data_IF_970122147549
#
_entry.id   IF_970122147549
#
_cell.length_a   1.000
_cell.length_b   1.000
_cell.length_c   1.000
_cell.angle_alpha   90.00
_cell.angle_beta   90.00
_cell.angle_gamma   90.00
#
_symmetry.space_group_name_H-M   'P 1'
#
loop_
_entity.id
_entity.type
_entity.pdbx_description
1 polymer ?
2 non-polymer ?
3 water ?
#
# COMPACT_ATOMS: atom_id res chain seq x y z
N UNK A 32 9.69 10.18 40.73
CA UNK A 32 8.37 10.63 40.29
C UNK A 32 8.00 10.03 38.93
N UNK A 33 8.90 10.23 37.95
CA UNK A 33 8.77 9.56 36.66
C UNK A 33 9.18 8.10 36.75
N UNK A 34 10.04 7.77 37.73
CA UNK A 34 10.43 6.38 37.93
C UNK A 34 9.21 5.50 38.16
N UNK A 35 8.18 6.02 38.84
CA UNK A 35 7.01 5.20 39.12
C UNK A 35 6.28 4.85 37.83
N UNK A 36 6.24 5.78 36.87
CA UNK A 36 5.57 5.51 35.61
C UNK A 36 6.36 4.48 34.79
N UNK A 37 7.67 4.71 34.63
CA UNK A 37 8.53 3.74 33.96
C UNK A 37 8.30 2.33 34.51
N UNK A 38 8.32 2.19 35.83
CA UNK A 38 8.14 0.89 36.44
C UNK A 38 6.79 0.27 36.06
N UNK A 39 5.73 1.06 36.04
CA UNK A 39 4.45 0.47 35.68
C UNK A 39 4.43 0.09 34.21
N UNK A 40 4.97 0.94 33.34
CA UNK A 40 4.98 0.59 31.92
C UNK A 40 5.84 -0.64 31.65
N UNK A 41 6.96 -0.78 32.37
CA UNK A 41 7.77 -1.98 32.25
C UNK A 41 6.97 -3.21 32.65
N UNK A 42 6.28 -3.13 33.79
CA UNK A 42 5.39 -4.21 34.22
C UNK A 42 4.41 -4.59 33.11
N UNK A 43 3.76 -3.59 32.50
CA UNK A 43 2.81 -3.92 31.43
C UNK A 43 3.48 -4.45 30.18
N UNK A 44 4.74 -4.11 29.95
CA UNK A 44 5.48 -4.72 28.85
C UNK A 44 5.74 -6.19 29.15
N UNK A 45 6.23 -6.47 30.36
CA UNK A 45 6.49 -7.85 30.77
C UNK A 45 5.21 -8.67 30.75
N UNK A 46 4.10 -8.06 31.17
CA UNK A 46 2.84 -8.79 31.18
C UNK A 46 2.38 -9.09 29.76
N UNK A 47 2.39 -8.08 28.88
CA UNK A 47 1.97 -8.32 27.50
C UNK A 47 2.94 -9.28 26.80
N UNK A 48 4.20 -9.29 27.21
CA UNK A 48 5.17 -10.18 26.56
C UNK A 48 4.87 -11.63 26.91
N UNK A 49 4.74 -11.91 28.20
CA UNK A 49 4.37 -13.26 28.66
C UNK A 49 3.07 -13.73 28.03
N UNK A 50 2.09 -12.83 27.89
CA UNK A 50 0.85 -13.19 27.20
C UNK A 50 1.11 -13.53 25.75
N UNK A 51 1.89 -12.70 25.06
CA UNK A 51 2.20 -12.94 23.65
C UNK A 51 2.94 -14.26 23.47
N UNK A 52 3.94 -14.52 24.30
CA UNK A 52 4.75 -15.72 24.14
C UNK A 52 4.04 -17.01 24.53
N UNK A 53 2.76 -16.98 24.96
CA UNK A 53 2.02 -18.21 25.27
C UNK A 53 0.63 -18.24 24.64
N UNK A 54 0.34 -17.33 23.71
CA UNK A 54 -0.80 -17.45 22.84
C UNK A 54 -0.46 -18.29 21.61
N UNK A 55 -1.48 -18.56 20.81
CA UNK A 55 -1.36 -19.44 19.64
C UNK A 55 -1.45 -18.63 18.35
N UNK A 56 -0.51 -18.88 17.43
CA UNK A 56 -0.32 -18.14 16.19
C UNK A 56 -1.51 -17.48 15.50
N UNK A 59 -5.36 -15.54 19.10
CA UNK A 59 -5.06 -14.42 20.00
C UNK A 59 -3.62 -13.94 19.80
N UNK A 60 -2.88 -14.58 18.90
CA UNK A 60 -1.49 -14.16 18.68
C UNK A 60 -1.43 -12.75 18.10
N UNK A 61 -2.35 -12.41 17.18
CA UNK A 61 -2.29 -11.09 16.57
C UNK A 61 -2.75 -10.00 17.53
N UNK A 62 -3.74 -10.28 18.38
CA UNK A 62 -4.16 -9.27 19.35
C UNK A 62 -3.13 -9.11 20.46
N UNK A 63 -2.56 -10.22 20.92
CA UNK A 63 -1.48 -10.14 21.91
C UNK A 63 -0.26 -9.47 21.34
N UNK A 64 -0.06 -9.58 20.02
CA UNK A 64 1.08 -8.95 19.39
C UNK A 64 0.90 -7.45 19.32
N UNK A 65 -0.30 -6.97 18.98
CA UNK A 65 -0.51 -5.53 18.91
C UNK A 65 -0.47 -4.92 20.30
N UNK A 66 -1.02 -5.63 21.29
CA UNK A 66 -0.97 -5.07 22.64
C UNK A 66 0.47 -4.99 23.13
N UNK A 67 1.29 -6.02 22.86
CA UNK A 67 2.70 -5.94 23.23
C UNK A 67 3.37 -4.76 22.57
N UNK A 68 3.09 -4.54 21.28
CA UNK A 68 3.69 -3.41 20.58
C UNK A 68 3.23 -2.09 21.18
N UNK A 69 1.95 -2.00 21.58
CA UNK A 69 1.45 -0.75 22.11
C UNK A 69 2.08 -0.43 23.45
N UNK A 70 2.19 -1.44 24.34
CA UNK A 70 2.79 -1.22 25.64
C UNK A 70 4.29 -0.98 25.54
N UNK A 71 4.96 -1.59 24.54
CA UNK A 71 6.37 -1.29 24.32
C UNK A 71 6.55 0.14 23.86
N UNK A 72 5.63 0.66 23.05
CA UNK A 72 5.74 2.04 22.58
C UNK A 72 5.41 3.03 23.69
N UNK A 73 4.40 2.73 24.50
CA UNK A 73 4.16 3.52 25.71
C UNK A 73 5.43 3.66 26.54
N UNK A 74 6.19 2.57 26.68
CA UNK A 74 7.37 2.62 27.53
C UNK A 74 8.40 3.62 27.00
N UNK A 75 8.67 3.58 25.68
CA UNK A 75 9.53 4.59 25.06
C UNK A 75 9.04 6.00 25.41
N UNK A 76 7.74 6.26 25.24
CA UNK A 76 7.23 7.60 25.47
C UNK A 76 7.34 7.98 26.93
N UNK A 77 7.08 7.03 27.82
CA UNK A 77 7.15 7.33 29.24
C UNK A 77 8.59 7.65 29.66
N UNK A 78 9.57 6.91 29.12
CA UNK A 78 10.98 7.22 29.38
C UNK A 78 11.33 8.61 28.89
N UNK A 79 10.77 9.02 27.76
CA UNK A 79 11.10 10.35 27.25
C UNK A 79 10.40 11.44 28.05
N UNK A 80 9.18 11.21 28.51
CA UNK A 80 8.38 12.26 29.11
C UNK A 80 7.64 13.06 28.04
N UNK A 81 6.49 13.63 28.42
CA UNK A 81 5.68 14.35 27.41
C UNK A 81 6.42 15.39 26.58
N UNK A 82 7.18 16.30 27.19
CA UNK A 82 7.74 17.40 26.42
C UNK A 82 8.88 16.90 25.52
N UNK A 83 9.82 16.09 25.99
CA UNK A 83 10.83 15.59 25.03
C UNK A 83 10.26 14.67 23.97
N UNK A 84 9.17 13.95 24.25
CA UNK A 84 8.57 13.10 23.21
C UNK A 84 7.91 13.90 22.11
N UNK A 85 7.55 15.17 22.36
CA UNK A 85 7.00 15.99 21.29
C UNK A 85 8.07 16.38 20.27
N UNK A 86 9.35 16.17 20.58
CA UNK A 86 10.42 16.37 19.60
C UNK A 86 10.57 15.20 18.65
N UNK A 87 9.79 14.13 18.86
CA UNK A 87 9.96 12.93 18.06
C UNK A 87 9.62 13.17 16.59
N UNK A 88 8.67 14.08 16.30
CA UNK A 88 8.36 14.44 14.91
C UNK A 88 9.58 14.99 14.20
N UNK A 89 10.39 15.81 14.89
CA UNK A 89 11.55 16.37 14.18
C UNK A 89 12.60 15.30 13.95
N UNK A 90 12.73 14.35 14.90
CA UNK A 90 13.64 13.23 14.70
C UNK A 90 13.15 12.36 13.56
N UNK A 91 11.84 12.09 13.51
CA UNK A 91 11.30 11.20 12.50
C UNK A 91 11.47 11.79 11.11
N UNK A 92 11.36 13.10 11.00
CA UNK A 92 11.49 13.75 9.69
C UNK A 92 12.91 13.62 9.18
N UNK A 93 13.93 13.96 9.99
CA UNK A 93 15.30 13.87 9.48
C UNK A 93 15.68 12.43 9.26
N UNK A 94 15.15 11.52 10.09
CA UNK A 94 15.43 10.11 9.88
C UNK A 94 14.91 9.64 8.53
N UNK A 95 13.65 9.92 8.22
CA UNK A 95 13.12 9.58 6.89
C UNK A 95 13.96 10.23 5.79
N UNK A 96 14.29 11.51 5.96
CA UNK A 96 15.05 12.22 4.94
C UNK A 96 16.40 11.56 4.71
N UNK A 97 17.06 11.13 5.79
CA UNK A 97 18.37 10.48 5.65
C UNK A 97 18.25 9.10 5.02
N UNK A 98 17.29 8.27 5.48
CA UNK A 98 17.05 6.96 4.87
C UNK A 98 16.85 7.09 3.37
N UNK A 99 16.02 8.05 2.97
CA UNK A 99 15.72 8.22 1.56
C UNK A 99 16.97 8.62 0.79
N UNK A 100 17.73 9.60 1.32
CA UNK A 100 18.97 10.00 0.66
C UNK A 100 19.95 8.85 0.60
N UNK A 101 20.17 8.17 1.74
CA UNK A 101 21.09 7.04 1.75
C UNK A 101 20.67 5.96 0.76
N UNK A 102 19.35 5.67 0.69
CA UNK A 102 18.90 4.64 -0.24
C UNK A 102 19.13 5.05 -1.68
N UNK A 103 18.68 6.25 -2.06
CA UNK A 103 18.82 6.71 -3.43
C UNK A 103 20.28 6.85 -3.85
N UNK A 104 21.18 7.19 -2.91
CA UNK A 104 22.58 7.38 -3.27
C UNK A 104 23.38 6.08 -3.33
N UNK A 105 22.77 4.94 -3.05
CA UNK A 105 23.47 3.67 -3.20
C UNK A 105 24.19 3.18 -1.97
N UNK A 106 24.02 3.84 -0.82
CA UNK A 106 24.69 3.42 0.41
C UNK A 106 24.26 2.02 0.82
N UNK A 107 22.95 1.72 0.74
CA UNK A 107 22.45 0.40 1.13
C UNK A 107 23.08 -0.68 0.28
N UNK A 108 23.11 -0.46 -1.04
CA UNK A 108 23.68 -1.43 -1.97
C UNK A 108 25.18 -1.56 -1.78
N UNK A 109 25.88 -0.45 -1.57
CA UNK A 109 27.34 -0.53 -1.45
C UNK A 109 27.76 -1.21 -0.15
N UNK A 110 27.02 -1.03 0.93
CA UNK A 110 27.46 -1.55 2.22
C UNK A 110 27.35 -3.07 2.24
N UNK A 111 28.31 -3.77 2.85
CA UNK A 111 28.30 -5.24 2.81
C UNK A 111 27.16 -5.81 3.64
N UNK A 112 26.44 -6.76 3.05
CA UNK A 112 25.39 -7.47 3.76
C UNK A 112 26.01 -8.46 4.75
N UNK A 113 25.36 -8.60 5.90
CA UNK A 113 25.78 -9.56 6.90
C UNK A 113 26.49 -8.97 8.10
N UNK A 114 26.65 -7.66 8.18
CA UNK A 114 27.16 -7.03 9.38
C UNK A 114 28.61 -6.64 9.33
N UNK A 115 29.33 -6.97 8.26
CA UNK A 115 30.68 -6.46 8.08
C UNK A 115 30.65 -4.96 7.94
N UNK A 116 31.66 -4.30 8.49
CA UNK A 116 31.67 -2.86 8.65
C UNK A 116 32.33 -2.17 7.48
N UNK A 117 32.06 -0.88 7.34
CA UNK A 117 32.61 -0.12 6.23
C UNK A 117 32.74 1.35 6.64
N UNK A 118 33.83 1.98 6.24
CA UNK A 118 34.13 3.34 6.65
C UNK A 118 33.35 4.36 5.83
N UNK A 119 33.16 5.55 6.40
CA UNK A 119 32.60 6.65 5.63
C UNK A 119 33.41 6.88 4.35
N UNK A 120 34.73 6.74 4.42
CA UNK A 120 35.57 6.98 3.24
C UNK A 120 35.25 6.00 2.13
N UNK A 121 35.19 4.71 2.47
CA UNK A 121 34.95 3.70 1.46
C UNK A 121 33.53 3.79 0.90
N UNK A 122 32.54 4.07 1.77
CA UNK A 122 31.17 4.28 1.27
C UNK A 122 31.14 5.46 0.29
N UNK A 123 31.71 6.60 0.71
CA UNK A 123 31.75 7.76 -0.16
C UNK A 123 32.46 7.45 -1.48
N UNK A 124 33.57 6.74 -1.41
CA UNK A 124 34.32 6.43 -2.62
C UNK A 124 33.48 5.64 -3.63
N UNK A 125 32.66 4.71 -3.13
CA UNK A 125 31.93 3.82 -4.05
C UNK A 125 30.57 4.33 -4.48
N UNK A 126 29.96 5.28 -3.74
CA UNK A 126 28.67 5.80 -4.13
C UNK A 126 28.72 7.19 -4.74
N UNK A 127 29.82 7.92 -4.57
CA UNK A 127 29.88 9.33 -4.93
C UNK A 127 29.28 10.29 -3.92
N UNK A 128 28.62 9.79 -2.87
CA UNK A 128 28.01 10.69 -1.90
C UNK A 128 29.09 11.38 -1.06
N UNK A 129 28.95 12.69 -0.91
CA UNK A 129 29.93 13.46 -0.15
C UNK A 129 30.12 12.87 1.23
N UNK A 130 31.38 12.61 1.58
CA UNK A 130 31.70 11.97 2.85
C UNK A 130 31.21 12.80 4.03
N UNK A 131 31.28 14.13 3.92
CA UNK A 131 30.81 14.97 5.01
C UNK A 131 29.31 14.86 5.20
N UNK A 132 28.55 14.95 4.11
CA UNK A 132 27.10 14.72 4.18
C UNK A 132 26.79 13.34 4.76
N UNK A 133 27.40 12.31 4.19
CA UNK A 133 27.15 10.93 4.63
C UNK A 133 27.31 10.79 6.14
N UNK A 134 28.43 11.27 6.69
CA UNK A 134 28.65 11.17 8.13
C UNK A 134 27.52 11.84 8.89
N UNK A 135 27.10 13.03 8.45
CA UNK A 135 26.01 13.70 9.15
C UNK A 135 24.70 12.95 9.00
N UNK A 136 24.48 12.33 7.83
CA UNK A 136 23.23 11.59 7.62
C UNK A 136 23.18 10.33 8.48
N UNK A 137 24.33 9.67 8.65
CA UNK A 137 24.36 8.43 9.42
C UNK A 137 23.99 8.66 10.88
N UNK A 138 24.08 9.90 11.38
CA UNK A 138 23.69 10.16 12.77
C UNK A 138 22.20 9.97 12.99
N UNK A 139 21.40 9.99 11.92
CA UNK A 139 19.97 9.78 12.11
C UNK A 139 19.58 8.30 12.14
N UNK A 140 20.45 7.41 11.67
CA UNK A 140 20.05 6.02 11.42
C UNK A 140 20.97 5.04 12.16
N UNK A 141 21.82 5.54 13.06
CA UNK A 141 22.57 4.61 13.89
C UNK A 141 22.19 4.60 15.38
N UNK A 142 21.79 5.71 16.01
CA UNK A 142 21.52 5.63 17.47
C UNK A 142 20.45 4.62 17.81
N UNK A 143 19.40 4.61 17.02
CA UNK A 143 18.35 3.60 17.06
C UNK A 143 18.06 3.16 15.65
N UNK A 144 18.28 4.06 14.68
CA UNK A 144 17.96 3.84 13.28
C UNK A 144 18.47 2.50 12.88
N UNK A 145 18.07 2.00 11.70
CA UNK A 145 18.32 0.58 11.39
C UNK A 145 19.78 0.24 11.17
N UNK A 146 20.68 1.22 10.99
CA UNK A 146 22.08 0.88 10.78
C UNK A 146 22.81 0.76 12.12
N UNK A 147 24.07 0.34 12.08
CA UNK A 147 24.87 0.23 13.31
C UNK A 147 26.18 0.99 13.18
N UNK A 148 26.46 1.83 14.18
CA UNK A 148 27.73 2.55 14.24
C UNK A 148 28.77 1.64 14.90
N UNK A 149 29.65 1.07 14.09
CA UNK A 149 30.65 0.16 14.64
C UNK A 149 31.80 0.94 15.28
N UNK A 150 32.19 2.04 14.67
CA UNK A 150 33.23 2.89 15.22
C UNK A 150 33.11 4.27 14.61
N UNK A 151 34.09 5.10 14.93
CA UNK A 151 34.16 6.44 14.35
C UNK A 151 34.21 6.36 12.83
N UNK A 152 33.18 6.92 12.17
CA UNK A 152 33.06 6.89 10.71
C UNK A 152 33.07 5.46 10.16
N UNK A 153 32.47 4.54 10.90
CA UNK A 153 32.46 3.12 10.57
C UNK A 153 31.07 2.56 10.81
N UNK A 154 30.50 1.90 9.79
CA UNK A 154 29.08 1.57 9.83
C UNK A 154 28.85 0.16 9.32
N UNK A 155 27.76 -0.45 9.79
CA UNK A 155 27.40 -1.80 9.36
C UNK A 155 25.90 -1.91 9.16
N UNK A 156 25.51 -2.73 8.19
CA UNK A 156 24.12 -3.16 8.06
C UNK A 156 23.68 -3.93 9.30
N UNK A 157 22.38 -3.83 9.62
CA UNK A 157 21.72 -4.84 10.43
C UNK A 157 20.60 -5.43 9.58
N UNK A 158 19.93 -6.51 10.02
CA UNK A 158 18.74 -6.96 9.27
C UNK A 158 17.64 -5.91 9.14
N UNK A 159 17.65 -4.87 9.98
CA UNK A 159 16.61 -3.86 9.83
C UNK A 159 16.94 -2.90 8.71
N UNK A 160 18.22 -2.67 8.41
CA UNK A 160 18.58 -1.84 7.26
C UNK A 160 18.55 -2.65 5.96
N UNK A 161 18.98 -3.91 6.02
CA UNK A 161 18.91 -4.78 4.84
C UNK A 161 17.48 -5.03 4.40
N UNK A 162 16.53 -4.95 5.33
CA UNK A 162 15.13 -5.11 4.97
C UNK A 162 14.72 -4.11 3.89
N UNK A 163 15.42 -2.97 3.78
CA UNK A 163 15.05 -2.00 2.74
C UNK A 163 15.48 -2.46 1.35
N UNK A 164 16.37 -3.45 1.26
CA UNK A 164 16.77 -4.01 -0.03
C UNK A 164 15.83 -5.09 -0.51
N UNK A 165 14.86 -5.46 0.32
CA UNK A 165 13.90 -6.50 0.05
C UNK A 165 12.88 -6.03 -1.00
N UNK A 166 12.30 -7.00 -1.73
CA UNK A 166 11.54 -6.66 -2.93
C UNK A 166 10.36 -5.73 -2.64
N UNK A 167 9.61 -6.00 -1.57
CA UNK A 167 8.44 -5.16 -1.30
C UNK A 167 8.86 -3.77 -0.83
N UNK A 168 9.82 -3.69 0.10
CA UNK A 168 10.31 -2.40 0.56
C UNK A 168 10.99 -1.64 -0.58
N UNK A 169 11.88 -2.33 -1.31
CA UNK A 169 12.61 -1.65 -2.36
C UNK A 169 11.70 -1.13 -3.46
N UNK A 170 10.50 -1.70 -3.63
CA UNK A 170 9.56 -1.19 -4.60
C UNK A 170 8.73 -0.04 -4.06
N UNK A 171 8.36 -0.13 -2.80
CA UNK A 171 7.43 0.82 -2.16
C UNK A 171 8.14 2.08 -1.67
N UNK A 172 9.24 1.91 -0.92
CA UNK A 172 9.84 3.06 -0.23
C UNK A 172 10.36 4.14 -1.19
N UNK A 173 11.11 3.82 -2.26
CA UNK A 173 11.59 4.92 -3.15
C UNK A 173 10.48 5.70 -3.79
N UNK A 174 9.43 5.02 -4.27
CA UNK A 174 8.33 5.74 -4.91
C UNK A 174 7.62 6.61 -3.89
N UNK A 175 7.29 6.04 -2.73
CA UNK A 175 6.66 6.83 -1.67
C UNK A 175 7.53 8.04 -1.35
N UNK A 176 8.83 7.80 -1.15
CA UNK A 176 9.69 8.87 -0.67
C UNK A 176 9.89 9.95 -1.73
N UNK A 177 9.98 9.57 -3.01
CA UNK A 177 10.19 10.57 -4.07
C UNK A 177 8.90 11.26 -4.50
N UNK A 178 7.73 10.65 -4.31
CA UNK A 178 6.52 11.22 -4.87
C UNK A 178 5.40 11.46 -3.87
N UNK A 179 5.38 10.79 -2.73
CA UNK A 179 4.21 10.82 -1.85
C UNK A 179 4.50 11.53 -0.54
N UNK A 180 5.68 11.32 0.06
CA UNK A 180 5.97 11.95 1.36
C UNK A 180 5.83 13.47 1.29
N UNK A 181 6.40 14.09 0.26
CA UNK A 181 6.27 15.52 0.07
C UNK A 181 4.82 15.99 0.16
N UNK A 182 3.96 15.47 -0.72
CA UNK A 182 2.52 15.81 -0.65
C UNK A 182 1.89 15.59 0.71
N UNK A 183 2.16 14.45 1.34
CA UNK A 183 1.57 14.16 2.64
C UNK A 183 1.86 15.28 3.63
N UNK A 184 3.12 15.74 3.68
CA UNK A 184 3.46 16.83 4.60
C UNK A 184 2.73 18.12 4.23
N UNK A 185 2.30 18.27 2.98
CA UNK A 185 1.60 19.48 2.57
C UNK A 185 0.07 19.36 2.67
N UNK A 186 -0.46 18.27 3.24
CA UNK A 186 -1.89 18.22 3.56
C UNK A 186 -2.31 19.45 4.33
N UNK A 187 -1.51 19.85 5.32
CA UNK A 187 -1.85 21.06 6.08
C UNK A 187 -1.96 22.28 5.17
N UNK A 188 -1.01 22.46 4.26
CA UNK A 188 -1.03 23.65 3.41
C UNK A 188 -2.22 23.61 2.46
N UNK A 189 -2.54 22.43 1.92
CA UNK A 189 -3.69 22.35 1.03
C UNK A 189 -4.96 22.76 1.75
N UNK A 190 -5.21 22.17 2.92
CA UNK A 190 -6.46 22.44 3.60
C UNK A 190 -6.49 23.84 4.17
N UNK A 191 -5.31 24.43 4.46
CA UNK A 191 -5.29 25.82 4.91
C UNK A 191 -5.91 26.73 3.85
N UNK A 192 -5.63 26.45 2.56
CA UNK A 192 -6.18 27.22 1.45
C UNK A 192 -7.71 27.26 1.45
N UNK A 193 -8.38 26.30 2.10
CA UNK A 193 -9.83 26.23 2.08
C UNK A 193 -10.43 26.39 3.48
N UNK A 194 -9.65 26.97 4.40
CA UNK A 194 -10.05 27.16 5.80
C UNK A 194 -10.42 25.82 6.43
N UNK A 195 -9.62 24.80 6.11
CA UNK A 195 -9.71 23.47 6.72
C UNK A 195 -10.97 22.74 6.29
N UNK A 196 -11.58 23.17 5.20
CA UNK A 196 -12.68 22.47 4.55
C UNK A 196 -12.12 21.44 3.57
N UNK A 197 -12.96 20.48 3.22
CA UNK A 197 -12.56 19.39 2.32
C UNK A 197 -12.76 19.84 0.88
N UNK A 198 -11.71 20.37 0.27
CA UNK A 198 -11.75 20.65 -1.15
C UNK A 198 -11.00 19.61 -1.96
N UNK A 199 -10.61 18.50 -1.33
CA UNK A 199 -9.75 17.53 -1.97
C UNK A 199 -10.51 16.82 -3.08
N UNK A 200 -9.93 16.80 -4.27
CA UNK A 200 -10.42 15.91 -5.30
C UNK A 200 -9.25 15.11 -5.84
N UNK A 201 -9.59 14.27 -6.80
CA UNK A 201 -8.64 13.45 -7.50
C UNK A 201 -7.69 14.27 -8.39
N UNK A 202 -8.11 15.49 -8.76
CA UNK A 202 -7.32 16.36 -9.63
C UNK A 202 -6.96 17.69 -8.99
N UNK A 203 -7.27 17.89 -7.69
CA UNK A 203 -6.95 19.11 -6.96
C UNK A 203 -6.72 18.69 -5.52
N UNK A 204 -5.43 18.59 -5.11
CA UNK A 204 -5.13 17.88 -3.86
C UNK A 204 -3.71 18.21 -3.41
N UNK A 205 -3.25 17.69 -2.26
CA UNK A 205 -1.88 18.00 -1.84
C UNK A 205 -0.81 17.50 -2.79
N UNK A 206 -1.07 16.40 -3.52
CA UNK A 206 -0.16 15.97 -4.58
C UNK A 206 -0.04 17.03 -5.69
N UNK A 207 -1.18 17.52 -6.22
CA UNK A 207 -1.08 18.51 -7.29
C UNK A 207 -0.46 19.81 -6.80
N UNK A 208 -0.72 20.17 -5.54
CA UNK A 208 -0.05 21.33 -4.96
C UNK A 208 1.46 21.12 -4.91
N UNK A 209 1.90 20.00 -4.32
CA UNK A 209 3.33 19.79 -4.12
C UNK A 209 4.07 19.61 -5.45
N UNK A 210 3.46 18.94 -6.40
CA UNK A 210 4.11 18.66 -7.68
C UNK A 210 3.72 19.65 -8.76
N UNK A 211 2.93 20.67 -8.41
CA UNK A 211 2.52 21.71 -9.31
C UNK A 211 1.95 21.10 -10.60
N UNK A 212 1.00 20.20 -10.44
CA UNK A 212 0.33 19.65 -11.60
C UNK A 212 -1.18 19.71 -11.44
N UNK A 213 -1.76 20.89 -11.16
CA UNK A 213 -3.22 20.98 -11.04
C UNK A 213 -3.93 20.41 -12.25
N UNK A 214 -4.94 19.57 -12.00
CA UNK A 214 -5.73 18.94 -13.04
C UNK A 214 -5.35 17.51 -13.35
N UNK A 215 -4.14 17.08 -13.00
CA UNK A 215 -3.70 15.73 -13.29
C UNK A 215 -3.90 14.83 -12.08
N UNK A 216 -4.57 13.71 -12.29
CA UNK A 216 -4.55 12.70 -11.23
C UNK A 216 -3.14 12.17 -11.06
N UNK A 217 -2.91 11.44 -9.95
CA UNK A 217 -1.56 11.01 -9.64
C UNK A 217 -1.00 10.10 -10.72
N UNK A 218 -1.83 9.20 -11.25
CA UNK A 218 -1.34 8.25 -12.24
C UNK A 218 -0.99 8.95 -13.54
N UNK A 219 -1.84 9.89 -13.97
CA UNK A 219 -1.55 10.66 -15.17
C UNK A 219 -0.19 11.35 -15.07
N UNK A 220 0.07 11.99 -13.93
CA UNK A 220 1.31 12.76 -13.80
C UNK A 220 2.53 11.84 -13.78
N UNK A 221 2.44 10.73 -13.06
CA UNK A 221 3.58 9.82 -12.98
C UNK A 221 3.85 9.16 -14.34
N UNK A 222 2.79 8.67 -15.00
CA UNK A 222 2.98 7.96 -16.26
C UNK A 222 3.41 8.88 -17.38
N UNK A 223 3.23 10.20 -17.20
CA UNK A 223 3.66 11.18 -18.20
C UNK A 223 5.12 11.01 -18.55
N UNK A 224 5.95 10.69 -17.56
CA UNK A 224 7.38 10.46 -17.75
C UNK A 224 7.59 8.96 -17.74
N UNK A 225 7.92 8.39 -18.90
CA UNK A 225 8.05 6.93 -19.01
C UNK A 225 9.07 6.38 -18.04
N UNK A 226 10.09 7.17 -17.68
CA UNK A 226 11.09 6.74 -16.71
C UNK A 226 10.48 6.43 -15.35
N UNK A 227 9.27 6.88 -15.08
CA UNK A 227 8.60 6.57 -13.82
C UNK A 227 7.81 5.28 -13.87
N UNK A 228 7.52 4.75 -15.06
CA UNK A 228 6.57 3.65 -15.17
C UNK A 228 7.11 2.39 -14.51
N UNK A 229 8.37 2.03 -14.79
CA UNK A 229 8.94 0.86 -14.13
C UNK A 229 9.00 1.04 -12.62
N UNK A 230 9.52 2.14 -12.06
CA UNK A 230 9.47 2.30 -10.60
C UNK A 230 8.06 2.26 -10.03
N UNK A 231 7.10 2.87 -10.74
CA UNK A 231 5.75 2.97 -10.21
C UNK A 231 5.04 1.62 -10.29
N UNK A 232 5.20 0.91 -11.41
CA UNK A 232 4.58 -0.41 -11.51
C UNK A 232 5.16 -1.37 -10.48
N UNK A 233 6.43 -1.21 -10.12
CA UNK A 233 6.99 -2.10 -9.10
C UNK A 233 6.39 -1.78 -7.74
N UNK A 234 6.11 -0.49 -7.47
CA UNK A 234 5.49 -0.13 -6.20
C UNK A 234 4.06 -0.66 -6.12
N UNK A 235 3.31 -0.60 -7.23
CA UNK A 235 1.98 -1.20 -7.27
C UNK A 235 2.03 -2.69 -7.00
N UNK A 236 3.16 -3.33 -7.29
CA UNK A 236 3.33 -4.75 -7.01
C UNK A 236 3.73 -5.04 -5.57
N UNK A 237 4.14 -4.03 -4.79
CA UNK A 237 4.56 -4.29 -3.42
C UNK A 237 3.38 -4.77 -2.57
N UNK A 238 3.63 -5.84 -1.81
CA UNK A 238 2.61 -6.57 -1.08
C UNK A 238 3.22 -6.98 0.26
N UNK A 239 3.51 -6.00 1.11
CA UNK A 239 4.16 -6.29 2.39
C UNK A 239 3.26 -7.18 3.25
N UNK A 240 1.97 -6.85 3.34
CA UNK A 240 1.03 -7.61 4.15
C UNK A 240 0.69 -8.99 3.57
N UNK A 241 1.15 -9.30 2.36
CA UNK A 241 0.84 -10.55 1.66
C UNK A 241 -0.67 -10.78 1.64
N UNK A 242 -1.35 -10.11 0.70
CA UNK A 242 -2.82 -10.13 0.62
C UNK A 242 -3.32 -11.56 0.53
N UNK A 243 -4.29 -11.88 1.37
CA UNK A 243 -4.90 -13.20 1.35
C UNK A 243 -5.84 -13.32 0.15
N UNK A 244 -5.51 -14.22 -0.77
CA UNK A 244 -6.34 -14.44 -1.96
C UNK A 244 -7.29 -15.63 -1.82
N UNK A 245 -7.14 -16.48 -0.81
CA UNK A 245 -8.07 -17.61 -0.60
C UNK A 245 -9.30 -17.20 0.19
N UNK A 246 -9.55 -15.90 0.28
CA UNK A 246 -10.67 -15.38 1.05
C UNK A 246 -12.00 -15.74 0.42
N UNK A 247 -12.10 -15.67 -0.91
CA UNK A 247 -13.23 -15.97 -1.78
C UNK A 247 -13.05 -17.34 -2.43
N UNK A 248 -14.14 -18.05 -2.71
CA UNK A 248 -14.05 -19.36 -3.38
C UNK A 248 -14.10 -19.30 -4.91
N UNK A 249 -12.94 -19.00 -5.50
CA UNK A 249 -12.87 -18.82 -6.96
C UNK A 249 -13.16 -20.12 -7.71
N UNK A 250 -12.70 -21.25 -7.19
CA UNK A 250 -12.93 -22.53 -7.87
C UNK A 250 -14.43 -22.79 -8.07
N UNK A 251 -15.21 -22.71 -6.98
CA UNK A 251 -16.61 -23.10 -7.04
C UNK A 251 -17.42 -22.21 -7.97
N UNK A 252 -17.10 -20.92 -8.01
CA UNK A 252 -17.91 -19.98 -8.78
C UNK A 252 -17.45 -19.90 -10.24
N UNK A 253 -16.13 -20.02 -10.49
CA UNK A 253 -15.65 -19.96 -11.86
C UNK A 253 -15.98 -21.23 -12.64
N UNK A 254 -16.08 -22.37 -11.94
CA UNK A 254 -16.40 -23.62 -12.62
C UNK A 254 -17.84 -23.63 -13.11
N UNK A 255 -18.78 -23.19 -12.26
CA UNK A 255 -20.19 -23.20 -12.62
C UNK A 255 -20.48 -22.28 -13.81
N UNK A 256 -19.56 -21.39 -14.16
CA UNK A 256 -19.75 -20.52 -15.31
C UNK A 256 -19.53 -21.30 -16.60
N UNK A 257 -20.60 -21.48 -17.37
CA UNK A 257 -20.55 -22.25 -18.60
C UNK A 257 -20.22 -21.34 -19.78
N UNK A 258 -19.46 -21.89 -20.73
CA UNK A 258 -19.22 -21.20 -21.98
C UNK A 258 -18.57 -19.83 -21.79
N UNK A 259 -19.25 -18.80 -22.33
CA UNK A 259 -18.67 -17.45 -22.35
C UNK A 259 -18.62 -16.81 -20.98
N UNK A 260 -19.49 -17.23 -20.05
CA UNK A 260 -19.47 -16.69 -18.70
C UNK A 260 -18.14 -16.96 -17.99
N UNK A 261 -17.46 -18.06 -18.35
CA UNK A 261 -16.21 -18.47 -17.70
C UNK A 261 -15.08 -17.52 -18.07
N UNK A 262 -15.07 -16.36 -17.41
CA UNK A 262 -14.11 -15.29 -17.66
C UNK A 262 -13.93 -14.42 -16.42
N UNK A 263 -12.69 -14.06 -16.11
CA UNK A 263 -12.35 -13.16 -15.03
C UNK A 263 -11.62 -11.96 -15.61
N UNK A 264 -12.03 -10.76 -15.20
CA UNK A 264 -11.39 -9.54 -15.67
C UNK A 264 -10.73 -8.86 -14.46
N UNK A 265 -9.40 -8.85 -14.46
CA UNK A 265 -8.63 -8.19 -13.41
C UNK A 265 -8.50 -6.74 -13.81
N UNK A 266 -9.43 -5.92 -13.33
CA UNK A 266 -9.53 -4.54 -13.80
C UNK A 266 -8.54 -3.70 -13.01
N UNK A 267 -7.68 -2.98 -13.73
CA UNK A 267 -6.48 -2.37 -13.17
C UNK A 267 -5.66 -3.42 -12.42
N UNK A 268 -5.49 -4.58 -13.06
CA UNK A 268 -4.73 -5.66 -12.47
C UNK A 268 -3.22 -5.49 -12.51
N UNK A 269 -2.74 -4.46 -13.21
CA UNK A 269 -1.33 -4.07 -13.23
C UNK A 269 -0.50 -5.31 -13.54
N UNK A 270 0.55 -5.60 -12.76
CA UNK A 270 1.48 -6.71 -12.91
C UNK A 270 0.83 -8.06 -13.19
N UNK A 271 -0.39 -8.27 -12.67
CA UNK A 271 -1.10 -9.51 -12.87
C UNK A 271 -1.02 -10.49 -11.73
N UNK A 272 -0.32 -10.16 -10.64
CA UNK A 272 -0.09 -11.12 -9.57
C UNK A 272 -1.38 -11.52 -8.88
N UNK A 273 -2.37 -10.63 -8.90
CA UNK A 273 -3.68 -11.01 -8.39
C UNK A 273 -4.25 -12.22 -9.09
N UNK A 274 -4.25 -12.20 -10.43
CA UNK A 274 -4.84 -13.32 -11.15
C UNK A 274 -3.92 -14.52 -11.17
N UNK A 275 -2.60 -14.31 -11.07
CA UNK A 275 -1.71 -15.46 -10.87
C UNK A 275 -2.10 -16.22 -9.61
N UNK A 276 -2.43 -15.50 -8.53
CA UNK A 276 -2.87 -16.18 -7.31
C UNK A 276 -4.18 -16.92 -7.53
N UNK A 277 -5.14 -16.29 -8.22
CA UNK A 277 -6.44 -16.90 -8.44
C UNK A 277 -6.31 -18.15 -9.30
N UNK A 278 -5.47 -18.10 -10.33
CA UNK A 278 -5.23 -19.29 -11.14
C UNK A 278 -4.47 -20.35 -10.37
N UNK A 279 -3.82 -19.97 -9.27
CA UNK A 279 -3.15 -20.89 -8.38
C UNK A 279 -4.04 -21.34 -7.23
N UNK A 280 -5.24 -20.76 -7.09
CA UNK A 280 -6.19 -21.22 -6.10
C UNK A 280 -7.34 -22.00 -6.71
N UNK A 281 -7.38 -22.08 -8.02
CA UNK A 281 -8.44 -22.79 -8.72
C UNK A 281 -7.90 -23.31 -10.04
N UNK A 282 -7.11 -24.39 -10.03
CA UNK A 282 -6.70 -25.01 -11.29
C UNK A 282 -7.58 -26.19 -11.73
N UNK A 283 -8.67 -26.46 -11.03
CA UNK A 283 -9.58 -27.50 -11.46
C UNK A 283 -10.46 -26.77 -12.44
N UNK A 284 -9.90 -26.40 -13.58
CA UNK A 284 -10.58 -25.53 -14.50
C UNK A 284 -10.77 -25.95 -15.93
N UNK A 285 -11.63 -25.20 -16.61
CA UNK A 285 -11.93 -25.31 -18.04
C UNK A 285 -10.96 -24.44 -18.82
N UNK A 286 -11.21 -24.14 -20.08
CA UNK A 286 -10.35 -23.19 -20.78
C UNK A 286 -10.84 -21.80 -20.46
N UNK A 287 -10.53 -21.30 -19.27
CA UNK A 287 -11.00 -20.07 -18.76
C UNK A 287 -10.26 -18.95 -19.29
N UNK A 288 -10.97 -17.89 -19.46
CA UNK A 288 -10.36 -16.66 -19.95
C UNK A 288 -9.97 -15.78 -18.77
N UNK A 289 -8.67 -15.47 -18.67
CA UNK A 289 -8.12 -14.58 -17.66
C UNK A 289 -7.54 -13.34 -18.35
N UNK A 290 -8.18 -12.18 -18.15
CA UNK A 290 -7.70 -10.92 -18.68
C UNK A 290 -7.26 -10.00 -17.55
N UNK A 291 -6.15 -9.29 -17.77
CA UNK A 291 -5.71 -8.20 -16.91
C UNK A 291 -5.80 -6.91 -17.72
N UNK A 292 -6.57 -5.95 -17.23
CA UNK A 292 -6.73 -4.66 -17.88
C UNK A 292 -5.97 -3.60 -17.08
N UNK A 293 -5.43 -2.61 -17.79
CA UNK A 293 -4.80 -1.46 -17.17
C UNK A 293 -4.49 -0.45 -18.26
N UNK A 294 -4.03 0.73 -17.83
CA UNK A 294 -3.64 1.77 -18.76
C UNK A 294 -2.47 1.31 -19.63
N UNK A 295 -2.26 2.02 -20.74
CA UNK A 295 -1.28 1.58 -21.74
C UNK A 295 0.13 1.41 -21.18
N UNK A 296 0.72 2.37 -20.45
CA UNK A 296 2.11 2.15 -19.98
C UNK A 296 2.27 0.91 -19.13
N UNK A 297 1.28 0.60 -18.30
CA UNK A 297 1.35 -0.55 -17.41
C UNK A 297 1.20 -1.85 -18.19
N UNK A 298 0.32 -1.87 -19.19
CA UNK A 298 0.18 -3.03 -20.06
C UNK A 298 1.47 -3.26 -20.84
N UNK A 299 2.12 -2.17 -21.29
CA UNK A 299 3.37 -2.32 -22.02
C UNK A 299 4.50 -2.86 -21.16
N UNK A 300 4.55 -2.47 -19.89
CA UNK A 300 5.62 -2.94 -19.02
C UNK A 300 5.52 -4.43 -18.77
N UNK A 301 4.31 -4.96 -18.64
CA UNK A 301 4.11 -6.35 -18.23
C UNK A 301 3.58 -7.26 -19.32
N UNK A 302 3.30 -6.74 -20.53
CA UNK A 302 2.54 -7.51 -21.52
C UNK A 302 3.19 -8.85 -21.82
N UNK A 303 4.51 -8.88 -21.98
CA UNK A 303 5.14 -10.13 -22.38
C UNK A 303 5.11 -11.15 -21.24
N UNK A 304 5.38 -10.70 -20.01
CA UNK A 304 5.31 -11.61 -18.87
C UNK A 304 3.91 -12.17 -18.70
N UNK A 305 2.88 -11.36 -19.00
CA UNK A 305 1.49 -11.81 -18.83
C UNK A 305 1.05 -12.77 -19.93
N UNK A 306 1.35 -12.44 -21.20
CA UNK A 306 1.09 -13.38 -22.28
C UNK A 306 1.73 -14.73 -21.98
N UNK A 307 2.90 -14.72 -21.33
CA UNK A 307 3.66 -15.94 -21.10
C UNK A 307 2.95 -16.88 -20.13
N UNK A 308 2.14 -16.36 -19.23
CA UNK A 308 1.39 -17.21 -18.31
C UNK A 308 -0.07 -17.39 -18.74
N UNK A 309 -0.35 -17.23 -20.03
CA UNK A 309 -1.68 -17.55 -20.53
C UNK A 309 -2.75 -16.57 -20.13
N UNK A 310 -2.39 -15.38 -19.63
CA UNK A 310 -3.36 -14.32 -19.45
C UNK A 310 -3.13 -13.26 -20.53
N UNK A 311 -4.23 -12.66 -20.99
CA UNK A 311 -4.19 -11.74 -22.11
C UNK A 311 -4.22 -10.31 -21.58
N UNK A 312 -3.30 -9.44 -21.98
CA UNK A 312 -3.34 -8.06 -21.50
C UNK A 312 -4.26 -7.22 -22.39
N UNK A 313 -4.96 -6.29 -21.74
CA UNK A 313 -5.89 -5.38 -22.42
C UNK A 313 -5.66 -3.95 -21.95
N UNK A 314 -5.50 -3.03 -22.91
CA UNK A 314 -5.43 -1.61 -22.58
C UNK A 314 -6.85 -1.10 -22.39
N UNK A 315 -7.15 -0.58 -21.19
CA UNK A 315 -8.49 -0.12 -20.85
C UNK A 315 -8.37 0.97 -19.79
N UNK A 316 -9.22 1.99 -19.94
CA UNK A 316 -9.30 3.15 -19.04
C UNK A 316 -10.72 3.14 -18.51
N UNK A 317 -10.89 2.85 -17.23
CA UNK A 317 -12.25 2.73 -16.69
C UNK A 317 -12.89 4.07 -16.38
N UNK A 318 -12.24 5.19 -16.73
CA UNK A 318 -12.85 6.50 -16.65
C UNK A 318 -13.21 7.10 -18.01
N UNK A 319 -12.71 6.53 -19.10
CA UNK A 319 -12.99 7.02 -20.44
C UNK A 319 -13.79 6.06 -21.31
N UNK A 320 -13.90 4.79 -20.92
CA UNK A 320 -14.51 3.75 -21.75
C UNK A 320 -15.44 2.88 -20.92
N UNK A 321 -16.43 2.28 -21.59
CA UNK A 321 -17.23 1.24 -20.99
C UNK A 321 -16.48 -0.08 -21.01
N UNK A 322 -16.75 -0.93 -20.03
CA UNK A 322 -16.04 -2.20 -19.90
C UNK A 322 -16.19 -3.01 -21.19
N UNK A 323 -15.09 -3.37 -21.86
CA UNK A 323 -15.20 -3.95 -23.20
C UNK A 323 -15.30 -5.46 -23.22
N UNK A 324 -15.61 -6.08 -22.09
CA UNK A 324 -15.78 -7.53 -22.01
C UNK A 324 -17.11 -7.83 -21.32
N UNK A 325 -18.02 -8.48 -22.05
CA UNK A 325 -19.42 -8.65 -21.67
C UNK A 325 -19.67 -10.00 -21.01
N UNK A 326 -20.60 -10.00 -20.06
CA UNK A 326 -21.09 -11.24 -19.46
C UNK A 326 -20.09 -12.02 -18.64
N UNK A 327 -18.93 -11.45 -18.34
CA UNK A 327 -17.92 -12.19 -17.60
C UNK A 327 -18.46 -12.63 -16.23
N UNK A 328 -17.96 -13.75 -15.75
CA UNK A 328 -18.41 -14.26 -14.46
C UNK A 328 -18.08 -13.27 -13.33
N UNK A 329 -16.87 -12.71 -13.33
CA UNK A 329 -16.41 -11.81 -12.27
C UNK A 329 -15.62 -10.66 -12.89
N UNK A 330 -15.96 -9.43 -12.50
CA UNK A 330 -15.10 -8.26 -12.70
C UNK A 330 -14.47 -7.93 -11.34
N UNK A 331 -13.14 -8.07 -11.26
CA UNK A 331 -12.40 -8.05 -10.01
C UNK A 331 -11.61 -6.76 -9.89
N UNK A 332 -11.66 -6.14 -8.71
CA UNK A 332 -11.05 -4.84 -8.43
C UNK A 332 -10.22 -4.94 -7.16
N UNK A 333 -8.90 -5.05 -7.29
CA UNK A 333 -8.03 -5.14 -6.12
C UNK A 333 -7.23 -3.86 -5.99
N UNK A 334 -7.35 -3.21 -4.83
CA UNK A 334 -6.60 -2.00 -4.52
C UNK A 334 -6.71 -0.99 -5.66
N UNK A 335 -7.90 -0.89 -6.24
CA UNK A 335 -8.19 0.14 -7.21
C UNK A 335 -9.14 1.19 -6.62
N UNK A 336 -10.25 0.76 -6.04
CA UNK A 336 -11.23 1.72 -5.54
C UNK A 336 -10.74 2.57 -4.37
N UNK A 337 -9.67 2.19 -3.66
CA UNK A 337 -9.14 3.09 -2.64
C UNK A 337 -8.47 4.31 -3.24
N UNK A 338 -8.34 4.37 -4.56
CA UNK A 338 -7.75 5.51 -5.26
C UNK A 338 -8.79 6.55 -5.66
N UNK A 339 -10.08 6.25 -5.52
CA UNK A 339 -11.08 7.11 -6.08
C UNK A 339 -12.23 7.37 -5.13
N UNK A 340 -12.67 8.61 -5.03
CA UNK A 340 -13.83 8.90 -4.18
C UNK A 340 -15.09 8.30 -4.79
N UNK A 341 -16.14 8.20 -3.95
CA UNK A 341 -17.43 7.73 -4.44
C UNK A 341 -17.85 8.50 -5.70
N UNK A 342 -17.76 9.83 -5.67
CA UNK A 342 -18.16 10.65 -6.80
C UNK A 342 -17.13 11.71 -7.12
N UNK A 343 -16.78 11.91 -8.39
CA UNK A 343 -17.43 11.23 -9.54
C UNK A 343 -16.84 9.85 -9.92
N UNK A 344 -15.57 9.57 -9.65
CA UNK A 344 -14.94 8.43 -10.31
C UNK A 344 -15.49 7.09 -9.84
N UNK A 345 -15.77 6.95 -8.54
CA UNK A 345 -16.25 5.68 -8.03
C UNK A 345 -17.48 5.17 -8.76
N UNK A 346 -18.51 6.01 -8.85
CA UNK A 346 -19.71 5.64 -9.60
C UNK A 346 -19.42 5.46 -11.08
N UNK A 347 -18.49 6.23 -11.64
CA UNK A 347 -18.27 6.09 -13.07
C UNK A 347 -17.55 4.78 -13.42
N UNK A 348 -16.66 4.30 -12.56
CA UNK A 348 -16.09 2.98 -12.79
C UNK A 348 -17.20 1.93 -12.74
N UNK A 349 -18.00 1.93 -11.68
CA UNK A 349 -19.07 0.95 -11.53
C UNK A 349 -20.06 1.03 -12.68
N UNK A 350 -20.41 2.24 -13.12
CA UNK A 350 -21.33 2.36 -14.25
C UNK A 350 -20.69 1.82 -15.53
N UNK A 351 -19.41 2.11 -15.75
CA UNK A 351 -18.76 1.70 -16.99
C UNK A 351 -18.64 0.19 -17.09
N UNK A 352 -18.53 -0.51 -15.96
CA UNK A 352 -18.57 -1.96 -15.99
C UNK A 352 -19.98 -2.50 -15.77
N UNK A 353 -20.90 -1.70 -15.21
CA UNK A 353 -22.32 -2.07 -15.21
C UNK A 353 -22.80 -2.37 -16.62
N UNK A 354 -22.30 -1.61 -17.59
CA UNK A 354 -22.76 -1.75 -18.98
C UNK A 354 -22.53 -3.17 -19.50
N UNK A 355 -21.40 -3.76 -19.14
CA UNK A 355 -21.00 -5.05 -19.69
C UNK A 355 -21.54 -6.24 -18.92
N UNK A 356 -22.19 -6.03 -17.78
CA UNK A 356 -22.55 -7.13 -16.91
C UNK A 356 -23.85 -7.80 -17.35
N UNK A 357 -23.95 -9.09 -17.03
CA UNK A 357 -25.21 -9.81 -17.03
C UNK A 357 -25.82 -9.74 -15.62
N UNK A 358 -27.13 -9.48 -15.57
CA UNK A 358 -27.80 -9.21 -14.31
C UNK A 358 -27.60 -10.33 -13.30
N UNK A 359 -27.70 -11.58 -13.75
CA UNK A 359 -27.73 -12.73 -12.86
C UNK A 359 -26.57 -13.70 -13.06
N UNK A 360 -25.62 -13.38 -13.95
CA UNK A 360 -24.42 -14.20 -14.11
C UNK A 360 -23.13 -13.47 -13.80
N UNK A 361 -23.14 -12.15 -13.79
CA UNK A 361 -21.97 -11.35 -13.49
C UNK A 361 -22.01 -10.86 -12.05
N UNK A 362 -20.84 -10.78 -11.42
CA UNK A 362 -20.68 -10.17 -10.12
C UNK A 362 -19.45 -9.28 -10.11
N UNK A 363 -19.50 -8.20 -9.33
CA UNK A 363 -18.39 -7.29 -9.11
C UNK A 363 -17.75 -7.65 -7.79
N UNK A 364 -16.41 -7.76 -7.78
CA UNK A 364 -15.67 -8.04 -6.56
C UNK A 364 -14.74 -6.86 -6.29
N UNK A 365 -14.97 -6.19 -5.16
CA UNK A 365 -14.14 -5.09 -4.69
C UNK A 365 -13.26 -5.62 -3.55
N UNK A 366 -11.96 -5.64 -3.77
CA UNK A 366 -11.00 -6.18 -2.81
C UNK A 366 -10.12 -5.04 -2.35
N UNK A 367 -10.20 -4.72 -1.06
CA UNK A 367 -9.63 -3.48 -0.51
C UNK A 367 -9.62 -3.63 1.00
N UNK A 368 -8.94 -2.69 1.66
CA UNK A 368 -8.95 -2.62 3.11
C UNK A 368 -10.36 -2.29 3.59
N UNK A 369 -10.79 -2.91 4.68
CA UNK A 369 -12.00 -2.50 5.37
C UNK A 369 -11.57 -1.88 6.71
N UNK A 370 -11.79 -0.57 6.84
CA UNK A 370 -11.29 0.19 7.97
C UNK A 370 -12.30 0.13 9.12
N UNK A 371 -11.89 -0.38 10.29
CA UNK A 371 -12.82 -0.45 11.43
C UNK A 371 -13.25 0.93 11.90
N UNK A 372 -14.43 0.99 12.51
CA UNK A 372 -14.92 2.26 13.01
C UNK A 372 -14.24 2.67 14.31
N UNK A 373 -13.42 1.79 14.88
CA UNK A 373 -12.74 2.07 16.14
C UNK A 373 -11.54 1.15 16.17
N UNK A 374 -10.47 1.59 16.81
CA UNK A 374 -9.32 0.70 16.98
C UNK A 374 -8.51 0.46 15.72
N UNK A 375 -8.53 1.38 14.77
CA UNK A 375 -7.65 1.27 13.61
C UNK A 375 -6.20 1.41 14.06
N UNK A 376 -5.30 0.86 13.25
CA UNK A 376 -3.87 0.86 13.51
C UNK A 376 -3.15 1.91 12.67
N UNK A 377 -1.85 2.05 12.91
CA UNK A 377 -0.99 2.89 12.08
C UNK A 377 -0.92 2.39 10.63
N UNK A 378 -1.26 1.13 10.41
CA UNK A 378 -1.31 0.56 9.06
C UNK A 378 -2.53 1.07 8.29
N UNK A 379 -3.69 1.12 8.93
CA UNK A 379 -4.83 1.82 8.33
C UNK A 379 -4.46 3.28 8.07
N UNK A 380 -3.82 3.94 9.04
CA UNK A 380 -3.64 5.39 8.98
C UNK A 380 -2.64 5.79 7.89
N UNK A 381 -1.52 5.06 7.73
CA UNK A 381 -0.56 5.50 6.73
C UNK A 381 -1.08 5.26 5.32
N UNK A 382 -1.85 4.20 5.13
CA UNK A 382 -2.44 3.98 3.82
C UNK A 382 -3.55 4.97 3.53
N UNK A 383 -4.42 5.22 4.51
CA UNK A 383 -5.53 6.14 4.24
C UNK A 383 -5.01 7.53 3.99
N UNK A 384 -4.11 8.01 4.87
CA UNK A 384 -3.67 9.39 4.81
C UNK A 384 -2.73 9.64 3.65
N UNK A 385 -2.01 8.61 3.20
CA UNK A 385 -1.22 8.80 1.99
C UNK A 385 -2.13 8.96 0.78
N UNK A 386 -3.24 8.22 0.76
CA UNK A 386 -4.26 8.35 -0.26
C UNK A 386 -4.96 9.71 -0.21
N UNK A 387 -5.19 10.25 1.01
CA UNK A 387 -5.74 11.60 1.12
C UNK A 387 -4.98 12.58 0.24
N UNK A 388 -3.67 12.38 0.09
CA UNK A 388 -2.86 13.32 -0.70
C UNK A 388 -3.26 13.34 -2.17
N UNK A 389 -3.70 12.21 -2.72
CA UNK A 389 -4.07 12.13 -4.13
C UNK A 389 -5.59 12.06 -4.32
N UNK A 390 -6.38 12.32 -3.28
CA UNK A 390 -7.82 12.22 -3.41
C UNK A 390 -8.41 10.82 -3.25
N UNK A 391 -7.63 9.84 -2.79
CA UNK A 391 -8.19 8.54 -2.47
C UNK A 391 -8.47 8.40 -0.98
N UNK A 392 -8.93 7.21 -0.61
CA UNK A 392 -9.34 6.98 0.77
C UNK A 392 -9.55 5.50 0.99
N UNK A 393 -9.14 5.00 2.15
CA UNK A 393 -9.55 3.67 2.56
C UNK A 393 -10.92 3.75 3.21
N UNK A 394 -11.77 2.78 2.89
CA UNK A 394 -13.19 2.83 3.18
C UNK A 394 -13.57 1.91 4.35
N UNK A 395 -14.53 2.37 5.16
CA UNK A 395 -15.14 1.53 6.17
C UNK A 395 -16.20 0.64 5.53
N UNK A 396 -16.72 -0.31 6.31
CA UNK A 396 -17.85 -1.10 5.84
C UNK A 396 -19.01 -0.20 5.42
N UNK A 397 -19.35 0.77 6.27
CA UNK A 397 -20.45 1.67 5.95
C UNK A 397 -20.13 2.53 4.72
N UNK A 398 -18.84 2.82 4.48
CA UNK A 398 -18.44 3.57 3.28
C UNK A 398 -18.70 2.76 2.02
N UNK A 399 -18.36 1.47 2.06
CA UNK A 399 -18.67 0.59 0.93
C UNK A 399 -20.18 0.51 0.69
N UNK A 400 -20.98 0.52 1.76
CA UNK A 400 -22.43 0.47 1.59
C UNK A 400 -22.93 1.63 0.75
N UNK A 401 -22.49 2.86 1.05
CA UNK A 401 -22.89 4.02 0.24
C UNK A 401 -22.43 3.85 -1.20
N UNK A 402 -21.16 3.50 -1.40
CA UNK A 402 -20.65 3.31 -2.76
C UNK A 402 -21.54 2.38 -3.57
N UNK A 403 -22.00 1.30 -2.94
CA UNK A 403 -22.88 0.37 -3.64
C UNK A 403 -24.26 0.98 -3.88
N UNK A 404 -24.87 1.51 -2.82
CA UNK A 404 -26.16 2.18 -2.93
C UNK A 404 -26.14 3.23 -4.02
N UNK A 405 -25.16 4.13 -3.96
CA UNK A 405 -25.08 5.25 -4.89
C UNK A 405 -24.99 4.75 -6.32
N UNK A 406 -24.46 3.55 -6.52
CA UNK A 406 -24.35 2.94 -7.83
C UNK A 406 -25.43 1.87 -8.09
N UNK A 407 -26.52 1.91 -7.32
CA UNK A 407 -27.64 0.99 -7.53
C UNK A 407 -27.30 -0.49 -7.48
N UNK A 408 -26.41 -0.90 -6.57
CA UNK A 408 -26.01 -2.29 -6.46
C UNK A 408 -26.38 -2.85 -5.09
N UNK A 409 -26.71 -4.14 -5.08
CA UNK A 409 -26.98 -4.87 -3.85
C UNK A 409 -25.72 -5.59 -3.41
N UNK A 410 -25.51 -5.62 -2.09
CA UNK A 410 -24.39 -6.33 -1.50
C UNK A 410 -24.77 -7.79 -1.32
N UNK A 411 -24.05 -8.68 -2.00
CA UNK A 411 -24.28 -10.12 -1.78
C UNK A 411 -23.67 -10.55 -0.46
N UNK A 412 -22.38 -10.26 -0.25
CA UNK A 412 -21.70 -10.75 0.94
C UNK A 412 -20.39 -9.99 1.11
N UNK A 413 -20.05 -9.70 2.36
CA UNK A 413 -18.71 -9.24 2.69
C UNK A 413 -17.89 -10.46 3.10
N UNK A 414 -16.74 -10.64 2.46
CA UNK A 414 -15.82 -11.74 2.75
C UNK A 414 -14.66 -11.17 3.53
N UNK A 415 -14.53 -11.54 4.81
CA UNK A 415 -13.40 -11.11 5.60
C UNK A 415 -12.96 -12.23 6.54
N UNK A 416 -11.65 -12.51 6.56
CA UNK A 416 -11.07 -13.47 7.50
C UNK A 416 -10.43 -12.71 8.67
N UNK A 417 -11.19 -12.44 9.76
CA UNK A 417 -10.75 -11.47 10.78
C UNK A 417 -9.29 -11.58 11.19
N UNK A 418 -8.69 -10.43 11.51
CA UNK A 418 -7.25 -10.33 11.51
C UNK A 418 -6.66 -10.12 10.13
N UNK A 419 -7.49 -10.13 9.11
CA UNK A 419 -7.12 -9.72 7.76
C UNK A 419 -7.67 -8.33 7.54
N UNK A 420 -6.81 -7.41 7.11
CA UNK A 420 -7.22 -6.03 6.88
C UNK A 420 -8.14 -5.91 5.67
N UNK A 421 -7.86 -6.67 4.61
CA UNK A 421 -8.69 -6.62 3.42
C UNK A 421 -9.92 -7.51 3.56
N UNK A 422 -10.99 -7.12 2.88
CA UNK A 422 -12.09 -8.00 2.59
C UNK A 422 -12.50 -7.86 1.14
N UNK A 423 -13.46 -8.67 0.72
CA UNK A 423 -13.98 -8.59 -0.63
C UNK A 423 -15.47 -8.25 -0.57
N UNK A 424 -15.81 -7.09 -1.13
CA UNK A 424 -17.21 -6.69 -1.25
C UNK A 424 -17.78 -7.31 -2.51
N UNK A 425 -18.69 -8.25 -2.37
CA UNK A 425 -19.31 -8.93 -3.50
C UNK A 425 -20.63 -8.24 -3.83
N UNK A 426 -20.79 -7.79 -5.08
CA UNK A 426 -21.92 -6.99 -5.49
C UNK A 426 -22.62 -7.60 -6.71
N UNK A 427 -23.85 -7.17 -6.93
CA UNK A 427 -24.66 -7.63 -8.06
C UNK A 427 -25.67 -6.55 -8.41
N UNK A 428 -26.10 -6.53 -9.66
CA UNK A 428 -27.18 -5.62 -10.04
C UNK A 428 -28.47 -6.09 -9.40
N UNK A 429 -29.19 -5.17 -8.77
CA UNK A 429 -30.39 -5.52 -8.03
C UNK A 429 -31.67 -5.27 -8.84
#
# INVERSE_FOLDING_TARGET
MGSSHHHHHHHHGASENLYFQGASMTFSNADAQKIAVQKDVDEVVAAAQRFLHGSGNATSDEAKVDLQKKASNLVQTIRGPIPAALSSMEDIVKVASLRTLFEAGVFHAMPKGGASMTASEISAQTGLDKGILIRLMRAVTPLGPFHEVGEEEYAHTPFSEAYLTADIAGCFPVMSNFIFGPVLQICDFLRQNNWKDAITTRNNPFTLAHNCPGETMFEHLYKNSKNVAPVTKAEAADVDQIAMDLYPWEERLSDAKGSNATLVDIAGSHGNGTRAIMALAPKLNGCRFIVQDLEPVIGEHSQALRAEGIEPQVYDFLKQEQPVHGASIYYFRRVFHDWPDLPEGKKILDNTRAAMSREHSRILIHDIIVPEIGATMSHAWQDLSLMAIGGMERTEKDFARLLDIAGLALVKVWRKPGDMMGIIEARLK
#
